data_IF_178599251253
#
_entry.id   IF_178599251253
#
_cell.length_a   1.000
_cell.length_b   1.000
_cell.length_c   1.000
_cell.angle_alpha   90.00
_cell.angle_beta   90.00
_cell.angle_gamma   90.00
#
_symmetry.space_group_name_H-M   'P 1'
#
loop_
_entity.id
_entity.type
_entity.pdbx_description
1 polymer ?
#
# COMPACT_ATOMS: atom_id res chain seq x y z
N UNK A 1 -4.81 9.42 3.72
CA UNK A 1 -3.25 9.75 4.12
C UNK A 1 -3.05 9.48 5.98
N UNK A 2 -3.49 9.91 6.87
CA UNK A 2 -2.97 10.07 7.97
C UNK A 2 -2.56 8.10 8.17
N UNK A 3 -3.72 7.32 8.39
CA UNK A 3 -3.66 5.67 8.13
C UNK A 3 -2.40 5.22 6.91
N UNK A 4 -2.45 5.09 6.49
CA UNK A 4 -1.75 5.03 5.14
C UNK A 4 0.06 5.41 5.49
N UNK A 5 0.09 6.69 6.34
CA UNK A 5 1.36 7.03 6.12
C UNK A 5 1.91 7.29 7.75
N UNK A 6 1.25 6.85 8.71
CA UNK A 6 1.09 6.44 10.31
C UNK A 6 2.01 4.93 9.94
N UNK A 7 1.12 3.84 9.52
CA UNK A 7 1.40 2.80 8.99
C UNK A 7 2.95 2.41 8.42
N UNK A 8 2.76 3.28 7.14
CA UNK A 8 4.42 3.13 6.49
C UNK A 8 5.55 3.53 7.04
N UNK A 9 5.71 4.83 8.05
CA UNK A 9 6.54 4.64 9.08
C UNK A 9 6.63 4.00 10.44
N UNK A 10 5.47 3.41 10.65
CA UNK A 10 5.41 2.37 11.55
C UNK A 10 6.20 1.01 10.96
N UNK A 11 5.85 0.89 9.96
CA UNK A 11 6.53 -0.42 9.34
C UNK A 11 7.85 -0.23 8.68
N UNK A 12 8.40 0.89 8.81
CA UNK A 12 9.64 1.16 8.34
C UNK A 12 10.61 1.14 9.82
N UNK A 13 10.13 1.39 10.93
CA UNK A 13 10.94 1.11 11.76
C UNK A 13 11.14 -0.09 12.66
N UNK A 14 10.99 -1.47 11.71
CA UNK A 14 11.26 -2.82 11.61
C UNK A 14 12.27 -3.06 10.58
N UNK A 15 12.44 -2.33 9.75
CA UNK A 15 13.65 -2.60 8.51
C UNK A 15 15.25 -2.05 8.84
N UNK A 16 14.80 -0.23 9.07
CA UNK A 16 15.72 -0.05 9.45
C UNK A 16 16.84 -0.22 11.15
N UNK A 17 16.10 -0.66 11.37
CA UNK A 17 16.78 -1.20 13.41
C UNK A 17 17.00 -1.97 13.56
N UNK A 18 17.29 -3.49 13.05
CA UNK A 18 17.09 -4.71 13.40
C UNK A 18 17.58 -5.16 14.76
N UNK A 19 18.78 -4.33 15.73
CA UNK A 19 18.96 -4.56 16.45
C UNK A 19 18.19 -4.72 18.06
N UNK A 20 18.00 -5.78 18.54
CA UNK A 20 16.55 -6.33 18.99
C UNK A 20 15.46 -6.02 18.87
N UNK A 21 15.18 -6.58 17.72
CA UNK A 21 13.98 -6.25 17.29
C UNK A 21 12.85 -7.32 17.50
N UNK A 22 13.28 -8.86 17.75
CA UNK A 22 12.17 -9.56 18.55
C UNK A 22 11.84 -9.53 19.40
N UNK A 23 12.78 -8.42 20.38
CA UNK A 23 12.29 -8.35 21.89
C UNK A 23 11.56 -6.54 21.69
N UNK A 24 11.85 -6.23 21.14
CA UNK A 24 10.53 -4.71 20.74
C UNK A 24 9.21 -5.72 20.65
N UNK A 25 9.27 -6.09 19.24
CA UNK A 25 7.86 -7.13 18.72
C UNK A 25 6.98 -7.28 19.84
N UNK A 26 7.73 -8.64 21.06
CA UNK A 26 7.35 -8.73 21.92
C UNK A 26 6.64 -8.04 23.06
N UNK A 27 7.30 -7.13 22.89
CA UNK A 27 6.76 -5.75 24.42
C UNK A 27 5.99 -4.89 23.37
N UNK A 28 5.79 -4.86 22.73
CA UNK A 28 5.24 -3.62 21.43
C UNK A 28 5.79 -2.70 21.99
N UNK A 29 7.30 -2.58 21.34
CA UNK A 29 7.50 -2.02 21.80
C UNK A 29 7.82 -0.66 20.37
N UNK A 30 7.68 0.79 20.51
CA UNK A 30 7.85 1.95 19.20
C UNK A 30 9.18 2.63 19.79
N UNK A 31 9.47 2.98 18.40
CA UNK A 31 10.66 3.93 18.90
C UNK A 31 10.20 5.39 18.92
N UNK A 32 11.18 6.26 19.77
CA UNK A 32 11.07 7.95 19.56
C UNK A 32 11.37 7.88 18.68
N UNK A 33 10.25 9.11 18.15
CA UNK A 33 10.40 10.10 16.62
C UNK A 33 11.51 10.80 16.24
N UNK A 34 11.76 11.14 15.05
CA UNK A 34 10.84 11.42 14.21
C UNK A 34 10.76 9.77 13.04
N UNK A 35 9.61 9.20 12.79
CA UNK A 35 9.72 8.41 12.12
C UNK A 35 9.60 8.69 10.58
N UNK A 36 10.26 8.86 9.61
CA UNK A 36 10.05 9.22 8.29
C UNK A 36 9.46 7.59 7.37
N UNK A 37 8.47 8.36 6.86
CA UNK A 37 7.77 7.87 5.81
C UNK A 37 8.56 7.17 5.03
N UNK A 38 8.07 6.43 3.59
CA UNK A 38 9.45 5.95 2.52
C UNK A 38 8.64 6.50 1.36
N UNK A 39 8.61 5.58 0.41
CA UNK A 39 8.05 6.08 -0.88
C UNK A 39 6.80 5.42 -0.79
N UNK A 40 6.42 4.79 -0.02
CA UNK A 40 4.96 4.75 -0.11
C UNK A 40 3.91 6.34 0.11
N UNK A 41 4.01 6.41 1.03
CA UNK A 41 3.75 7.83 1.09
C UNK A 41 4.32 8.46 0.37
N UNK A 42 5.61 8.37 -0.03
CA UNK A 42 5.86 9.92 -1.14
C UNK A 42 4.76 9.85 -2.09
N UNK A 43 4.43 8.54 -2.95
CA UNK A 43 4.05 8.18 -4.17
C UNK A 43 2.24 7.96 -3.83
N UNK A 44 1.76 8.28 -2.51
CA UNK A 44 0.57 8.21 -1.99
C UNK A 44 -0.04 9.30 -1.72
N UNK A 45 1.36 10.24 -1.84
CA UNK A 45 1.14 11.86 -1.80
C UNK A 45 0.88 12.59 -3.45
N UNK A 46 1.29 11.86 -4.45
CA UNK A 46 0.93 12.44 -5.64
C UNK A 46 -0.39 11.56 -6.11
N UNK A 47 -0.98 10.90 -5.79
CA UNK A 47 -2.05 10.06 -5.74
C UNK A 47 -3.37 11.28 -5.28
N UNK A 48 -2.43 11.37 -4.59
CA UNK A 48 -3.98 12.30 -3.57
C UNK A 48 -4.07 13.54 -4.28
N UNK A 49 -2.57 14.12 -5.00
CA UNK A 49 -2.90 15.69 -5.92
C UNK A 49 -3.53 15.38 -6.68
N UNK A 50 -3.37 14.07 -7.53
CA UNK A 50 -3.86 13.62 -8.87
C UNK A 50 -5.32 13.82 -8.72
N UNK A 51 -5.79 12.84 -7.69
CA UNK A 51 -7.61 13.10 -7.35
C UNK A 51 -7.95 14.59 -7.23
N UNK A 52 -7.50 15.67 -6.32
CA UNK A 52 -7.63 16.87 -6.17
C UNK A 52 -7.68 17.68 -7.09
N UNK A 53 -6.56 17.10 -7.97
CA UNK A 53 -6.64 18.33 -9.27
C UNK A 53 -7.57 17.99 -10.39
N UNK A 54 -7.62 16.60 -10.18
CA UNK A 54 -8.71 15.99 -12.26
C UNK A 54 -9.38 15.27 -11.52
N UNK A 55 -10.14 15.18 -10.59
CA UNK A 55 -11.16 14.28 -10.08
C UNK A 55 -11.27 13.14 -10.19
N UNK A 56 -9.78 12.13 -10.59
CA UNK A 56 -8.90 10.85 -10.99
C UNK A 56 -7.50 11.32 -11.58
N UNK A 57 -7.47 9.57 -11.96
CA UNK A 57 -5.73 9.51 -12.17
C UNK A 57 -5.52 10.17 -13.82
N UNK A 58 -4.74 11.14 -14.38
CA UNK A 58 -4.35 11.52 -14.75
C UNK A 58 -3.09 11.05 -15.16
N UNK A 59 -2.58 9.51 -15.96
CA UNK A 59 -1.26 8.97 -15.43
C UNK A 59 -0.25 10.18 -16.37
N UNK A 60 -0.45 10.64 -17.91
CA UNK A 60 0.74 11.61 -18.31
C UNK A 60 1.41 12.91 -16.94
N UNK A 61 0.12 13.63 -16.41
CA UNK A 61 0.16 13.75 -14.81
C UNK A 61 1.30 13.66 -13.71
N UNK A 62 0.31 12.26 -13.38
CA UNK A 62 0.73 11.87 -12.12
C UNK A 62 2.60 11.13 -12.84
N UNK A 63 2.50 10.52 -14.16
CA UNK A 63 3.98 10.38 -14.02
C UNK A 63 4.86 11.32 -14.09
N UNK A 64 4.61 12.66 -14.48
CA UNK A 64 5.42 13.64 -14.25
C UNK A 64 5.80 13.79 -13.12
N UNK A 65 4.44 13.98 -12.01
CA UNK A 65 5.01 14.15 -10.39
C UNK A 65 5.45 12.98 -9.93
N UNK A 66 5.50 11.76 -10.09
CA UNK A 66 6.33 10.90 -9.33
C UNK A 66 7.71 10.99 -9.94
N UNK A 67 8.36 11.75 -11.19
CA UNK A 67 9.45 11.80 -11.37
C UNK A 67 9.79 12.86 -10.65
N UNK A 68 8.74 14.13 -10.43
CA UNK A 68 9.36 15.37 -9.37
C UNK A 68 9.72 14.59 -8.45
N UNK A 69 8.41 14.38 -7.20
CA UNK A 69 8.65 13.78 -6.00
C UNK A 69 10.14 12.52 -5.77
N UNK A 70 9.87 11.65 -6.80
CA UNK A 70 11.43 10.95 -6.74
C UNK A 70 12.61 12.18 -6.86
N UNK A 71 12.65 13.24 -7.57
CA UNK A 71 13.96 13.88 -8.02
C UNK A 71 14.46 14.55 -6.45
N UNK A 72 12.88 14.81 -5.49
CA UNK A 72 13.77 15.73 -4.17
C UNK A 72 14.24 15.22 -3.28
N UNK A 73 14.02 13.46 -3.56
CA UNK A 73 14.75 12.32 -2.55
C UNK A 73 14.77 11.28 -2.62
N UNK A 74 15.97 10.88 -3.63
CA UNK A 74 15.72 9.19 -4.04
C UNK A 74 15.94 8.03 -3.37
N UNK A 75 16.56 8.81 -2.46
CA UNK A 75 16.77 7.54 -1.07
C UNK A 75 15.51 7.28 -0.21
N UNK A 76 14.48 7.02 -0.40
CA UNK A 76 12.90 7.35 0.10
C UNK A 76 12.53 5.66 0.32
N UNK A 77 13.61 4.58 -0.23
CA UNK A 77 13.24 3.58 -0.12
C UNK A 77 13.05 2.91 -1.49
N UNK A 78 12.70 3.72 -2.60
CA UNK A 78 12.43 2.88 -3.28
C UNK A 78 13.04 1.85 -4.17
N UNK A 79 12.55 0.66 -4.48
CA UNK A 79 12.94 -0.42 -4.64
C UNK A 79 13.76 -0.21 -6.36
N UNK A 80 15.23 -1.21 -6.52
CA UNK A 80 15.82 -1.11 -7.67
C UNK A 80 15.04 -0.54 -8.86
N UNK A 81 14.04 -1.36 -9.30
CA UNK A 81 13.24 -1.21 -10.47
C UNK A 81 12.27 0.01 -10.58
N UNK A 82 11.65 0.37 -9.66
CA UNK A 82 10.76 1.77 -9.11
C UNK A 82 11.86 2.87 -9.19
N UNK A 83 13.48 2.61 -8.54
CA UNK A 83 14.22 3.78 -9.12
C UNK A 83 14.82 4.24 -10.31
N UNK A 84 15.00 2.92 -11.11
CA UNK A 84 14.78 2.95 -12.47
C UNK A 84 13.87 4.04 -12.96
N UNK A 85 12.87 3.08 -13.09
CA UNK A 85 11.47 3.95 -13.52
C UNK A 85 11.75 5.30 -13.28
N UNK A 86 11.76 5.82 -11.83
CA UNK A 86 11.10 7.05 -11.37
C UNK A 86 12.19 8.08 -12.04
N UNK A 87 13.74 7.25 -11.78
CA UNK A 87 14.50 8.26 -12.49
C UNK A 87 14.73 8.85 -14.10
N UNK A 88 14.10 8.00 -15.23
CA UNK A 88 13.79 8.31 -16.16
C UNK A 88 12.33 9.32 -16.71
N UNK A 89 11.86 9.18 -16.02
CA UNK A 89 10.74 9.85 -15.44
C UNK A 89 10.35 11.21 -15.00
N UNK A 90 11.83 11.67 -14.18
CA UNK A 90 12.47 12.88 -13.76
C UNK A 90 13.32 13.67 -14.77
N UNK A 91 13.54 12.49 -15.93
CA UNK A 91 14.36 13.05 -16.66
C UNK A 91 13.31 13.57 -17.97
N UNK A 92 11.91 12.64 -17.72
CA UNK A 92 10.92 13.36 -19.02
C UNK A 92 10.40 12.09 -19.80
N UNK A 93 11.24 10.89 -19.12
CA UNK A 93 10.50 9.90 -20.03
C UNK A 93 9.21 9.23 -20.50
N UNK A 94 8.24 9.09 -21.25
CA UNK A 94 7.49 8.36 -21.86
C UNK A 94 6.93 6.81 -20.82
N UNK A 95 6.00 7.30 -19.49
CA UNK A 95 6.40 6.34 -18.58
C UNK A 95 5.16 5.03 -19.64
N UNK A 96 4.77 5.12 -20.56
CA UNK A 96 4.36 3.76 -21.35
C UNK A 96 5.53 2.62 -21.78
N UNK A 97 6.68 3.59 -22.10
CA UNK A 97 7.65 3.05 -22.85
C UNK A 97 8.39 2.32 -21.54
N UNK A 98 8.78 3.19 -20.32
CA UNK A 98 9.83 2.79 -19.00
C UNK A 98 9.22 1.88 -18.34
N UNK A 99 7.79 1.62 -18.07
CA UNK A 99 6.97 1.15 -17.22
C UNK A 99 6.91 -0.61 -17.91
N UNK A 100 6.71 -0.54 -19.52
CA UNK A 100 6.99 -1.71 -20.29
C UNK A 100 7.96 -2.19 -20.27
N UNK A 101 9.03 -1.54 -20.59
CA UNK A 101 10.74 -2.23 -20.91
C UNK A 101 10.86 -2.94 -19.64
N UNK A 102 10.44 -2.71 -18.21
CA UNK A 102 10.78 -3.24 -17.18
C UNK A 102 11.07 -4.95 -16.99
N UNK A 103 11.41 -5.81 -16.47
CA UNK A 103 11.91 -6.86 -16.70
C UNK A 103 11.60 -7.60 -17.99
N UNK A 104 12.41 -7.14 -18.43
CA UNK A 104 12.40 -7.75 -19.82
C UNK A 104 11.25 -7.29 -21.17
N UNK A 105 10.60 -6.62 -20.69
CA UNK A 105 9.34 -6.63 -21.73
C UNK A 105 8.00 -7.08 -20.89
N UNK A 106 8.08 -7.30 -19.41
CA UNK A 106 7.16 -7.89 -18.86
C UNK A 106 6.29 -6.88 -17.77
N UNK A 107 6.96 -6.19 -17.46
CA UNK A 107 6.79 -5.16 -16.53
C UNK A 107 6.59 -5.53 -14.98
N UNK A 108 6.77 -4.63 -14.51
CA UNK A 108 6.94 -5.07 -12.66
C UNK A 108 5.53 -5.56 -12.20
N UNK A 109 5.48 -6.78 -11.73
CA UNK A 109 4.86 -7.18 -10.47
C UNK A 109 4.69 -7.12 -9.56
N UNK A 110 5.49 -5.92 -8.71
CA UNK A 110 5.71 -5.66 -7.59
C UNK A 110 4.59 -5.01 -6.59
N UNK A 111 4.78 -4.72 -5.32
CA UNK A 111 3.63 -3.93 -4.81
C UNK A 111 3.57 -2.62 -4.62
N UNK A 112 4.37 -2.32 -5.63
CA UNK A 112 4.69 -0.91 -5.20
C UNK A 112 3.23 -0.05 -6.04
N UNK A 113 2.42 -0.59 -6.84
CA UNK A 113 1.00 0.02 -7.58
C UNK A 113 0.30 -0.29 -6.10
N UNK A 114 0.34 -0.88 -5.16
CA UNK A 114 -0.70 -1.01 -4.25
C UNK A 114 -0.60 -0.65 -2.60
N UNK A 115 1.07 -0.18 -2.58
CA UNK A 115 1.38 0.52 -1.46
C UNK A 115 0.44 2.27 -1.62
N UNK A 116 0.13 2.54 -2.68
CA UNK A 116 -0.15 3.86 -2.70
C UNK A 116 -1.77 4.27 -3.47
N UNK A 117 -2.20 3.11 -3.24
CA UNK A 117 -3.49 2.67 -3.89
C UNK A 117 -5.09 2.85 -2.66
N UNK A 118 -4.49 3.57 -1.36
CA UNK A 118 -5.93 3.35 -0.75
C UNK A 118 -6.55 4.95 -0.24
N UNK A 119 -5.76 5.37 -0.95
CA UNK A 119 -6.45 7.12 -1.04
C UNK A 119 -7.41 6.98 -2.43
N UNK A 120 -6.95 5.87 -3.30
CA UNK A 120 -7.91 5.70 -4.31
C UNK A 120 -9.55 5.45 -4.12
N UNK A 121 -9.47 4.48 -3.10
CA UNK A 121 -10.44 4.01 -2.82
C UNK A 121 -11.11 4.61 -1.55
N UNK A 122 -10.45 5.36 -1.09
CA UNK A 122 -11.53 6.58 -0.46
C UNK A 122 -12.20 7.26 -0.94
N UNK A 123 -11.38 7.95 -2.28
CA UNK A 123 -11.86 9.10 -2.86
C UNK A 123 -13.35 8.86 -3.64
N UNK A 124 -13.40 7.32 -3.84
CA UNK A 124 -14.38 6.74 -4.68
C UNK A 124 -14.57 5.89 -3.54
N UNK A 125 -15.28 5.98 -2.42
CA UNK A 125 -16.14 5.05 -1.39
C UNK A 125 -17.08 4.71 -2.04
N UNK A 126 -17.24 3.62 -1.87
CA UNK A 126 -18.85 2.70 -2.18
C UNK A 126 -18.65 2.72 -3.92
N UNK A 127 -17.98 3.58 -5.05
CA UNK A 127 -17.93 3.13 -6.06
C UNK A 127 -16.53 2.09 -6.43
N UNK A 128 -16.66 0.59 -6.35
CA UNK A 128 -15.80 0.23 -6.52
C UNK A 128 -14.95 -0.09 -7.88
N UNK A 129 -15.94 0.12 -8.71
CA UNK A 129 -15.60 -0.43 -10.36
C UNK A 129 -14.68 1.21 -10.85
N UNK A 130 -15.32 2.33 -10.43
CA UNK A 130 -14.42 3.39 -10.37
C UNK A 130 -12.79 3.08 -9.94
N UNK A 131 -13.07 2.95 -8.57
CA UNK A 131 -11.98 3.16 -7.71
C UNK A 131 -10.77 1.70 -8.31
N UNK A 132 -11.67 0.73 -8.78
CA UNK A 132 -10.49 -0.67 -9.54
C UNK A 132 -10.15 0.18 -11.02
N UNK A 133 -11.11 0.69 -11.81
CA UNK A 133 -10.31 1.42 -13.23
C UNK A 133 -9.24 2.75 -12.73
N UNK A 134 -9.24 3.14 -12.03
CA UNK A 134 -8.52 4.57 -11.43
C UNK A 134 -7.28 4.31 -10.45
N UNK A 135 -7.33 2.89 -9.89
CA UNK A 135 -6.43 2.08 -9.54
C UNK A 135 -5.27 1.70 -10.85
N UNK A 136 -6.05 0.91 -11.69
CA UNK A 136 -5.50 0.32 -12.26
C UNK A 136 -4.45 1.61 -12.99
N UNK A 137 -5.21 2.42 -13.91
CA UNK A 137 -4.76 3.87 -14.51
C UNK A 137 -3.22 4.31 -13.35
N UNK A 138 -3.31 4.50 -12.16
CA UNK A 138 -2.43 4.79 -11.54
C UNK A 138 -1.41 3.51 -11.33
N UNK A 139 -1.44 2.25 -11.32
CA UNK A 139 -0.10 1.26 -11.29
C UNK A 139 0.29 1.35 -12.39
N UNK A 140 -0.50 1.61 -13.81
CA UNK A 140 0.21 1.15 -15.07
C UNK A 140 1.42 2.01 -15.71
N UNK A 141 1.37 3.66 -14.63
CA UNK A 141 2.53 3.96 -14.48
C UNK A 141 3.98 3.70 -14.17
N UNK A 142 3.79 2.65 -13.42
CA UNK A 142 5.30 2.37 -12.86
C UNK A 142 5.17 0.78 -12.98
N UNK A 143 3.66 -0.49 -13.60
CA UNK A 143 3.53 -1.56 -13.15
C UNK A 143 2.98 -2.02 -14.21
N UNK A 144 3.29 -2.22 -15.43
CA UNK A 144 2.84 -2.22 -16.65
C UNK A 144 2.25 -4.08 -17.10
N UNK A 145 2.84 -4.84 -15.62
CA UNK A 145 2.77 -6.27 -15.82
C UNK A 145 1.30 -6.15 -15.05
N UNK A 146 0.32 -7.22 -15.18
CA UNK A 146 -1.51 -7.46 -15.06
C UNK A 146 -1.64 -7.62 -13.51
N UNK A 147 0.01 -8.23 -12.69
CA UNK A 147 -0.31 -8.73 -11.30
C UNK A 147 0.09 -7.57 -10.45
N UNK A 148 0.82 -6.52 -10.87
CA UNK A 148 1.23 -5.50 -9.94
C UNK A 148 -0.59 -4.53 -9.70
N UNK A 149 -0.94 -4.67 -11.20
CA UNK A 149 -2.08 -3.73 -11.39
C UNK A 149 -3.42 -4.21 -10.45
N UNK A 150 -2.70 -5.47 -10.39
CA UNK A 150 -4.26 -6.17 -9.72
C UNK A 150 -3.86 -6.36 -8.49
N UNK A 151 -3.21 -6.23 -7.42
CA UNK A 151 -2.55 -5.57 -6.42
C UNK A 151 -3.30 -3.93 -6.00
N UNK A 152 -3.13 -3.47 -6.75
CA UNK A 152 -3.43 -2.03 -6.77
C UNK A 152 -5.16 -1.74 -6.67
N UNK A 153 -5.88 -2.70 -7.52
CA UNK A 153 -7.36 -2.65 -7.81
C UNK A 153 -7.42 -2.98 -6.39
N UNK A 154 -6.92 -4.16 -6.07
CA UNK A 154 -7.88 -5.02 -4.61
C UNK A 154 -7.08 -4.37 -3.54
N UNK A 155 -6.09 -3.43 -3.77
CA UNK A 155 -6.29 -2.33 -2.05
C UNK A 155 -7.39 -1.13 -2.30
N UNK A 156 -7.26 -0.56 -3.58
CA UNK A 156 -8.70 0.76 -3.99
C UNK A 156 -9.73 -0.19 -3.36
N UNK A 157 -10.12 -0.64 -3.84
CA UNK A 157 -11.44 -1.45 -3.80
C UNK A 157 -11.59 -2.21 -2.38
N UNK A 158 -10.75 -2.58 -1.47
CA UNK A 158 -11.14 -2.88 0.15
C UNK A 158 -11.00 -1.45 0.75
N UNK A 159 -10.51 -0.40 -0.22
CA UNK A 159 -10.51 0.78 0.79
C UNK A 159 -11.36 1.58 0.46
N UNK A 160 -12.43 1.35 -0.47
CA UNK A 160 -13.60 2.15 -1.37
C UNK A 160 -14.81 1.18 -0.08
N UNK A 161 -14.42 -0.27 -0.12
CA UNK A 161 -15.83 -1.02 0.80
C UNK A 161 -15.46 -0.31 2.64
N UNK A 162 -13.92 -0.14 3.08
CA UNK A 162 -13.91 0.28 4.25
C UNK A 162 -14.35 1.32 4.82
N UNK A 163 -14.45 2.56 3.64
CA UNK A 163 -15.08 3.53 3.61
C UNK A 163 -16.37 3.49 3.63
N UNK A 164 -16.81 3.11 2.66
CA UNK A 164 -18.54 3.12 2.67
C UNK A 164 -19.39 2.04 3.94
N UNK A 165 -18.58 1.51 3.97
CA UNK A 165 -19.07 0.05 4.77
C UNK A 165 -18.49 0.15 6.25
N UNK A 166 -18.16 1.20 6.86
CA UNK A 166 -17.58 1.32 8.29
C UNK A 166 -18.07 0.26 9.63
N UNK A 167 -16.76 -0.61 9.81
CA UNK A 167 -17.19 -1.94 10.53
C UNK A 167 -17.44 -2.85 10.41
N UNK A 168 -18.11 -2.85 8.41
CA UNK A 168 -18.24 -4.24 8.04
C UNK A 168 -17.21 -4.36 7.23
N UNK A 169 -16.57 -5.67 7.38
CA UNK A 169 -15.63 -6.12 7.20
C UNK A 169 -15.84 -7.75 6.51
N UNK A 170 -17.38 -8.05 6.36
CA UNK A 170 -17.85 -9.48 6.18
C UNK A 170 -17.86 -9.36 4.35
N UNK A 171 -18.94 -8.20 4.07
CA UNK A 171 -18.52 -8.57 2.29
C UNK A 171 -17.07 -7.92 1.74
N UNK A 172 -15.87 -7.26 2.39
CA UNK A 172 -14.68 -6.43 2.12
C UNK A 172 -13.99 -7.83 0.93
N UNK A 173 -14.06 -9.08 1.40
CA UNK A 173 -13.16 -10.03 0.26
C UNK A 173 -13.88 -10.21 -1.20
N UNK A 174 -15.40 -10.28 -1.01
CA UNK A 174 -16.36 -10.80 -1.97
C UNK A 174 -16.57 -9.39 -2.64
N UNK A 175 -16.72 -8.10 -2.32
CA UNK A 175 -16.42 -7.04 -3.14
C UNK A 175 -15.06 -7.16 -3.84
N UNK A 176 -13.98 -7.37 -2.95
CA UNK A 176 -12.86 -7.01 -3.81
C UNK A 176 -12.42 -7.92 -4.85
N UNK A 177 -13.11 -9.02 -5.03
CA UNK A 177 -13.16 -10.98 -5.70
C UNK A 177 -13.58 -10.44 -7.05
N UNK A 178 -14.86 -9.20 -6.59
CA UNK A 178 -15.99 -9.08 -7.98
C UNK A 178 -14.69 -7.89 -8.69
N UNK A 179 -14.16 -7.51 -8.48
CA UNK A 179 -13.47 -6.31 -9.21
C UNK A 179 -11.43 -6.67 -9.85
N UNK A 180 -11.28 -7.34 -8.94
CA UNK A 180 -9.47 -7.62 -9.54
C UNK A 180 -9.77 -8.84 -10.66
N UNK A 181 -9.12 -8.63 -11.37
CA UNK A 181 -9.30 -9.57 -12.73
C UNK A 181 -8.49 -11.27 -12.21
N UNK A 182 -8.60 -12.30 -12.71
CA UNK A 182 -8.24 -13.50 -12.28
C UNK A 182 -6.82 -13.45 -13.44
N UNK A 183 -5.88 -14.18 -12.19
CA UNK A 183 -4.79 -14.22 -11.67
C UNK A 183 -4.13 -14.62 -10.11
N UNK A 184 -2.58 -14.53 -10.86
CA UNK A 184 -2.07 -15.22 -9.37
C UNK A 184 -2.44 -14.68 -7.65
N UNK A 185 -2.65 -13.12 -7.66
CA UNK A 185 -3.04 -11.84 -6.92
C UNK A 185 -4.29 -12.26 -6.75
N UNK A 186 -5.33 -12.57 -7.51
CA UNK A 186 -6.66 -13.20 -6.87
C UNK A 186 -6.70 -14.30 -6.53
N UNK A 187 -6.43 -14.87 -6.80
CA UNK A 187 -6.26 -16.55 -6.07
C UNK A 187 -5.68 -16.72 -4.91
N UNK A 188 -4.72 -15.51 -4.74
CA UNK A 188 -4.35 -15.83 -3.57
C UNK A 188 -5.24 -14.84 -2.37
N UNK A 189 -5.37 -13.76 -3.06
CA UNK A 189 -6.90 -13.02 -1.99
C UNK A 189 -8.01 -14.38 -1.43
N UNK A 190 -8.49 -15.02 -2.39
CA UNK A 190 -9.25 -15.86 -2.81
C UNK A 190 -9.19 -16.82 -1.12
N UNK A 191 -7.46 -17.37 -1.33
CA UNK A 191 -7.09 -18.02 -0.66
C UNK A 191 -7.64 -16.99 0.81
N UNK A 192 -6.93 -16.23 1.14
CA UNK A 192 -6.79 -15.08 2.65
C UNK A 192 -8.37 -14.91 2.75
N UNK A 193 -9.40 -14.76 1.57
CA UNK A 193 -10.95 -14.71 2.43
C UNK A 193 -11.06 -16.51 2.63
N UNK A 194 -10.45 -17.41 3.31
CA UNK A 194 -11.04 -18.55 3.44
C UNK A 194 -10.52 -18.90 5.27
N UNK A 195 -9.28 -17.97 5.21
CA UNK A 195 -8.15 -17.92 6.61
C UNK A 195 -8.80 -17.46 7.55
N UNK A 196 -9.60 -17.98 8.83
CA UNK A 196 -10.31 -17.50 9.85
C UNK A 196 -9.12 -16.41 11.05
N UNK A 197 -9.34 -15.94 11.82
CA UNK A 197 -8.73 -14.73 12.39
C UNK A 197 -8.06 -16.21 12.82
N UNK A 198 -8.56 -16.86 13.82
CA UNK A 198 -7.48 -17.73 14.78
C UNK A 198 -6.63 -18.80 14.36
N UNK A 199 -6.12 -18.71 12.65
CA UNK A 199 -5.00 -19.69 12.16
C UNK A 199 -3.94 -18.81 13.06
N UNK A 200 -3.08 -20.05 13.34
CA UNK A 200 -1.47 -19.38 13.19
C UNK A 200 -1.15 -18.45 12.05
N UNK A 201 -0.28 -17.88 12.98
CA UNK A 201 -0.06 -16.25 12.12
C UNK A 201 1.29 -16.89 11.01
N UNK A 202 1.58 -17.69 11.76
CA UNK A 202 2.89 -19.02 10.61
C UNK A 202 2.61 -19.38 9.62
N UNK A 203 1.40 -20.31 10.06
CA UNK A 203 0.72 -20.88 8.65
C UNK A 203 0.12 -19.56 7.74
N UNK A 204 -0.38 -18.41 8.05
CA UNK A 204 -1.31 -17.83 7.33
C UNK A 204 0.11 -16.84 6.40
N UNK A 205 1.09 -16.42 6.96
CA UNK A 205 2.42 -16.17 6.23
C UNK A 205 2.78 -16.83 5.19
N UNK A 206 3.18 -18.47 5.85
CA UNK A 206 3.16 -19.51 4.42
C UNK A 206 2.64 -19.65 3.07
N UNK A 207 1.52 -19.33 4.09
CA UNK A 207 0.44 -20.03 2.78
C UNK A 207 0.31 -17.91 1.93
N UNK A 208 0.05 -17.03 2.14
CA UNK A 208 -0.34 -15.81 1.75
C UNK A 208 1.14 -14.92 1.23
N UNK A 209 2.18 -14.99 1.25
CA UNK A 209 3.36 -14.49 1.96
C UNK A 209 3.28 -13.40 2.85
N UNK A 210 4.36 -12.25 3.37
CA UNK A 210 4.23 -11.36 3.79
C UNK A 210 5.26 -9.99 3.45
N UNK A 211 5.16 -10.09 1.57
CA UNK A 211 5.70 -9.36 0.95
C UNK A 211 7.50 -9.23 0.62
N UNK A 212 8.12 -10.80 1.51
CA UNK A 212 9.43 -10.64 1.51
C UNK A 212 9.60 -10.86 -0.47
N UNK A 213 8.81 -10.96 -0.94
CA UNK A 213 8.91 -11.43 -2.51
C UNK A 213 9.07 -9.69 -3.32
N UNK A 214 8.50 -9.14 -2.74
CA UNK A 214 8.16 -7.73 -3.42
C UNK A 214 7.27 -7.75 -4.09
N UNK A 215 6.62 -8.59 -4.03
CA UNK A 215 5.27 -8.63 -5.10
C UNK A 215 3.84 -8.53 -4.81
N UNK A 216 2.54 -8.25 -5.14
CA UNK A 216 1.57 -8.21 -5.29
C UNK A 216 0.91 -9.47 -4.88
N UNK A 217 1.17 -10.40 -5.31
CA UNK A 217 0.45 -11.25 -5.19
C UNK A 217 0.93 -12.54 -3.50
N UNK A 218 1.95 -11.45 -3.61
CA UNK A 218 2.86 -12.16 -1.90
C UNK A 218 2.50 -11.19 -0.74
N UNK A 219 2.33 -9.83 -0.60
CA UNK A 219 2.01 -8.76 0.00
C UNK A 219 0.10 -8.40 0.13
N UNK A 220 -0.42 -8.37 -0.85
CA UNK A 220 -1.82 -7.94 -0.58
C UNK A 220 -2.89 -8.84 -0.11
N UNK A 221 -2.19 -10.12 -0.34
CA UNK A 221 -3.91 -10.68 0.39
C UNK A 221 -3.38 -10.92 1.87
N UNK A 222 -1.89 -11.08 2.02
CA UNK A 222 -2.16 -11.25 3.96
C UNK A 222 -2.39 -9.34 4.27
N UNK A 223 -2.08 -8.55 3.75
CA UNK A 223 -2.63 -7.23 3.86
C UNK A 223 -4.09 -6.90 4.35
N UNK A 224 -4.66 -7.22 3.16
CA UNK A 224 -6.33 -7.63 3.49
C UNK A 224 -6.65 -8.19 4.47
N UNK A 225 -6.28 -10.04 4.71
CA UNK A 225 -6.84 -11.05 5.55
C UNK A 225 -5.99 -9.67 7.13
N UNK A 226 -5.24 -8.75 7.34
CA UNK A 226 -4.98 -8.33 8.02
C UNK A 226 -6.14 -7.40 8.70
N UNK A 227 -6.62 -6.35 7.47
CA UNK A 227 -7.48 -5.27 7.26
C UNK A 227 -8.61 -6.11 7.80
N UNK A 228 -8.97 -6.68 7.19
CA UNK A 228 -10.55 -7.65 7.18
C UNK A 228 -10.89 -8.29 9.15
N UNK A 229 -9.50 -8.58 9.43
CA UNK A 229 -9.63 -9.24 10.65
C UNK A 229 -9.29 -7.92 11.98
N UNK A 230 -9.40 -7.43 11.36
CA UNK A 230 -8.50 -5.29 12.27
C UNK A 230 -9.15 -4.42 11.90
N UNK A 231 -10.14 -4.45 11.24
CA UNK A 231 -11.01 -3.40 10.79
C UNK A 231 -11.18 -2.13 11.54
N UNK A 232 -11.71 -2.54 12.51
CA UNK A 232 -12.01 -1.50 13.59
C UNK A 232 -10.64 -0.93 14.57
N UNK A 233 -9.62 -1.58 14.29
CA UNK A 233 -8.56 -1.49 15.56
C UNK A 233 -7.35 -1.93 14.81
N UNK A 234 -6.81 -0.27 15.04
CA UNK A 234 -5.74 0.70 13.62
C UNK A 234 -4.12 -0.14 14.51
N UNK A 235 -4.32 -0.32 15.90
CA UNK A 235 -2.85 -0.47 16.38
C UNK A 235 -2.84 -2.23 16.45
N UNK A 236 -3.85 -2.98 16.69
CA UNK A 236 -4.20 -4.67 16.90
C UNK A 236 -3.20 -4.74 15.31
N UNK A 237 -4.27 -4.51 14.29
CA UNK A 237 -3.87 -4.71 12.50
C UNK A 237 -2.40 -3.95 11.74
N UNK A 238 -1.95 -2.92 12.88
CA UNK A 238 -0.43 -2.54 12.19
C UNK A 238 0.63 -3.64 12.71
N UNK A 239 0.60 -4.12 14.05
CA UNK A 239 1.42 -4.97 14.91
C UNK A 239 1.35 -6.30 14.33
N UNK A 240 0.14 -6.82 14.05
CA UNK A 240 -0.43 -8.26 13.31
C UNK A 240 0.61 -8.15 11.88
N UNK A 241 0.67 -6.96 11.24
CA UNK A 241 1.03 -6.75 9.76
C UNK A 241 2.49 -6.66 10.07
N UNK A 242 2.88 -6.26 10.71
CA UNK A 242 4.96 -6.17 10.96
C UNK A 242 5.68 -7.88 11.70
N UNK A 243 4.75 -8.38 12.66
CA UNK A 243 4.90 -9.16 13.50
C UNK A 243 5.53 -10.89 13.10
N UNK A 244 5.50 -10.69 11.31
CA UNK A 244 6.28 -11.71 10.76
C UNK A 244 7.43 -11.04 9.88
N UNK A 245 7.47 -10.19 10.20
CA UNK A 245 8.54 -9.17 8.86
C UNK A 245 8.11 -9.53 7.59
N UNK A 246 9.17 -9.19 6.46
CA UNK A 246 8.95 -9.54 5.17
C UNK A 246 8.81 -7.39 4.80
N UNK A 247 7.97 -7.18 4.16
CA UNK A 247 7.73 -5.55 3.67
C UNK A 247 7.16 -4.44 4.48
N UNK A 248 7.37 -4.64 5.62
CA UNK A 248 6.85 -4.01 6.55
C UNK A 248 6.40 -2.60 6.47
N UNK A 249 6.93 -1.76 5.79
CA UNK A 249 6.83 -0.82 5.26
C UNK A 249 5.68 -0.68 4.57
N UNK A 250 5.20 -1.39 3.36
CA UNK A 250 4.22 -1.70 2.30
C UNK A 250 3.23 -2.48 3.36
N UNK A 251 3.34 -3.08 3.79
CA UNK A 251 2.06 -3.96 5.06
C UNK A 251 1.63 -2.41 5.32
N UNK A 252 2.44 -2.03 6.21
CA UNK A 252 2.15 -0.82 7.34
C UNK A 252 0.93 -0.11 6.52
N UNK A 253 1.49 0.79 4.90
CA UNK A 253 1.10 1.47 4.19
C UNK A 253 -0.54 1.29 3.99
N UNK A 254 -0.41 -0.20 3.48
CA UNK A 254 -1.58 -1.06 2.67
C UNK A 254 -2.57 -1.06 3.73
N UNK A 255 -2.14 -1.98 5.19
CA UNK A 255 -3.14 -2.09 6.48
C UNK A 255 -4.15 -0.68 6.66
N UNK A 256 -2.60 0.13 6.81
CA UNK A 256 -3.08 1.15 7.71
C UNK A 256 -4.07 2.49 6.84
N UNK A 257 -3.74 2.13 5.49
CA UNK A 257 -4.63 3.24 4.47
C UNK A 257 -5.93 2.72 4.53
N UNK A 258 -6.13 1.32 4.66
CA UNK A 258 -7.52 0.29 4.79
C UNK A 258 -8.29 0.66 6.41
N UNK A 259 -7.61 0.52 7.12
CA UNK A 259 -8.12 0.06 8.08
C UNK A 259 -8.60 1.48 9.18
N UNK A 260 -7.94 2.50 8.96
CA UNK A 260 -7.82 4.03 9.30
C UNK A 260 -9.36 4.59 8.22
N UNK A 261 -9.91 4.14 7.08
CA UNK A 261 -10.84 4.54 7.03
C UNK A 261 -12.33 4.03 8.11
N UNK A 262 -12.07 3.20 8.69
CA UNK A 262 -13.24 2.98 9.80
C UNK A 262 -13.40 3.72 10.93
N UNK A 263 -14.24 4.84 11.45
CA UNK A 263 -14.36 5.70 12.16
C UNK A 263 -14.35 4.97 13.77
N UNK A 264 -14.05 3.62 14.15
CA UNK A 264 -13.63 3.59 15.54
C UNK A 264 -12.08 3.02 14.98
N UNK A 265 -11.52 2.68 14.24
CA UNK A 265 -10.01 2.45 14.39
C UNK A 265 -9.34 3.72 14.23
N UNK A 266 -8.92 3.99 15.90
CA UNK A 266 -8.58 5.16 16.15
C UNK A 266 -6.82 5.02 15.88
N UNK A 267 -6.40 6.04 15.16
CA UNK A 267 -4.65 6.09 15.38
C UNK A 267 -4.21 6.52 16.14
N UNK A 268 -3.33 5.75 17.23
CA UNK A 268 -2.85 6.47 18.27
C UNK A 268 -2.23 7.92 18.05
N UNK A 269 -2.14 9.22 18.83
CA UNK A 269 -1.86 10.45 18.51
C UNK A 269 -0.37 9.99 18.87
N UNK A 270 0.19 9.34 19.52
CA UNK A 270 1.93 9.54 19.89
C UNK A 270 2.12 9.28 18.78
N UNK A 271 1.69 7.93 18.01
CA UNK A 271 2.01 7.63 16.93
C UNK A 271 1.68 8.55 15.22
N UNK A 272 0.86 9.43 15.67
CA UNK A 272 0.70 10.42 14.55
C UNK A 272 1.96 11.79 14.95
N UNK A 273 2.33 11.99 16.10
CA UNK A 273 3.11 13.04 16.32
C UNK A 273 4.84 12.32 16.35
N UNK A 274 4.77 10.60 16.06
CA UNK A 274 6.54 10.58 15.87
C UNK A 274 6.43 10.49 14.83
N UNK A 275 5.52 10.47 13.54
CA UNK A 275 5.91 9.92 11.84
C UNK A 275 6.00 11.76 11.53
N UNK A 276 6.78 11.61 10.75
CA UNK A 276 7.36 12.82 10.33
C UNK A 276 5.82 13.63 9.31
N UNK A 277 6.30 15.29 9.35
CA UNK A 277 5.29 16.18 8.65
C UNK A 277 5.20 15.11 7.26
N UNK A 278 3.47 15.38 6.80
CA UNK A 278 3.17 15.25 5.13
C UNK A 278 3.72 16.61 4.47
N UNK A 279 4.19 17.79 5.42
CA UNK A 279 4.60 18.81 4.60
C UNK A 279 5.96 18.73 3.69
N UNK A 280 6.59 17.99 3.85
CA UNK A 280 7.44 17.67 3.19
C UNK A 280 7.85 17.91 2.01
N UNK A 281 6.87 17.09 1.20
CA UNK A 281 6.96 17.07 0.00
C UNK A 281 5.21 17.59 -0.72
N UNK A 282 4.44 18.22 0.01
CA UNK A 282 3.54 18.85 -0.41
C UNK A 282 3.28 20.66 -0.97
N UNK A 283 4.70 20.52 -1.26
CA UNK A 283 5.39 22.46 -1.73
C UNK A 283 5.73 22.66 -3.09
N UNK A 284 5.99 21.44 -3.93
CA UNK A 284 6.18 21.60 -5.44
C UNK A 284 4.96 21.20 -6.25
#
# INVERSE_FOLDING_TARGET
>A
MEGLSVGDAFGEQFLRQPAGLFARLQRREVLDGPWPYTDDTVMAMSIVESLACHGGIDQDWLARRFGEKFALDPWRGYGGTAHAILSDLARGADWRRVAAAAFGGAGSMGNGGAMRAGPIGAYFAGDLTTAAVEARRSAEVTHAHPEGQAGAIAVAAAAAWAAAHPSDASGLFDAVLDVVPAGPTRDAIAQAARLPSEAALDDVVQRLGNGLRVLAQDTVPFALWCARHWIDDYEGALWTAVSRFGDCDTLGAIVGGIVALSPRAVIPEAWRQRREPLTTFLRV
#
